data_IF_543226322020
#
_entry.id   IF_543226322020
#
_cell.length_a   1.000
_cell.length_b   1.000
_cell.length_c   1.000
_cell.angle_alpha   90.00
_cell.angle_beta   90.00
_cell.angle_gamma   90.00
#
_symmetry.space_group_name_H-M   'P 1'
#
loop_
_entity.id
_entity.type
_entity.pdbx_description
1 polymer ?
#
# COMPACT_ATOMS: atom_id res chain seq x y z
N UNK A 1 6.91 -19.86 9.35
CA UNK A 1 5.48 -20.14 9.54
C UNK A 1 5.45 -21.68 10.13
N UNK A 2 4.97 -22.79 9.35
CA UNK A 2 5.25 -23.99 9.05
C UNK A 2 7.02 -25.01 9.76
N UNK A 3 7.59 -24.09 9.20
CA UNK A 3 8.81 -25.05 9.41
C UNK A 3 9.13 -24.35 10.83
N UNK A 4 9.01 -23.52 10.95
CA UNK A 4 9.22 -23.11 12.65
C UNK A 4 8.27 -23.49 13.44
N UNK A 5 7.26 -23.98 13.57
CA UNK A 5 6.30 -24.13 14.21
C UNK A 5 5.79 -22.74 14.78
N UNK A 6 5.65 -21.50 14.23
CA UNK A 6 5.12 -20.19 14.50
C UNK A 6 3.84 -20.53 14.15
N UNK A 7 3.01 -19.99 14.99
CA UNK A 7 1.50 -19.73 15.26
C UNK A 7 0.77 -18.03 14.51
N UNK A 8 0.29 -17.87 13.44
CA UNK A 8 -0.01 -16.28 13.65
C UNK A 8 -1.53 -16.25 13.69
N UNK A 9 -2.32 -14.85 14.23
CA UNK A 9 -3.52 -14.52 14.58
C UNK A 9 -3.37 -13.73 12.83
N UNK A 10 -4.48 -13.99 12.51
CA UNK A 10 -5.14 -13.27 11.02
C UNK A 10 -6.51 -12.77 11.43
N UNK A 11 -6.19 -11.68 11.30
CA UNK A 11 -7.28 -10.98 11.63
C UNK A 11 -7.96 -10.24 10.40
N UNK A 12 -9.24 -10.32 10.06
CA UNK A 12 -10.12 -10.30 8.34
C UNK A 12 -11.42 -9.29 8.88
N UNK A 13 -12.00 -8.78 8.01
CA UNK A 13 -13.02 -8.01 7.87
C UNK A 13 -14.60 -9.45 7.67
N UNK A 14 -15.69 -9.08 8.09
CA UNK A 14 -16.77 -10.06 8.18
C UNK A 14 -17.17 -10.37 6.82
N UNK A 15 -16.31 -10.30 6.42
CA UNK A 15 -17.30 -10.84 4.59
C UNK A 15 -16.81 -12.26 4.99
N UNK A 16 -18.13 -13.10 4.12
CA UNK A 16 -18.34 -14.87 3.85
C UNK A 16 -17.08 -15.21 3.22
N UNK A 17 -16.47 -14.48 1.93
CA UNK A 17 -15.57 -15.03 1.64
C UNK A 17 -14.19 -15.19 2.25
N UNK A 18 -13.98 -14.65 3.36
CA UNK A 18 -12.79 -15.19 4.49
C UNK A 18 -13.29 -16.09 4.76
N UNK A 19 -14.03 -16.83 5.18
CA UNK A 19 -14.48 -18.39 6.07
C UNK A 19 -13.92 -19.39 5.17
N UNK A 20 -12.68 -20.12 5.95
CA UNK A 20 -11.96 -21.31 5.28
C UNK A 20 -13.09 -22.25 5.19
N UNK A 21 -12.67 -23.15 4.07
CA UNK A 21 -13.73 -24.38 3.97
C UNK A 21 -12.96 -25.21 4.77
N UNK A 22 -11.74 -25.51 5.31
CA UNK A 22 -10.77 -26.54 5.81
C UNK A 22 -10.15 -25.35 6.90
N UNK A 23 -10.23 -26.56 8.18
CA UNK A 23 -9.11 -25.83 9.03
C UNK A 23 -7.63 -25.56 8.90
N UNK A 24 -6.83 -24.10 9.16
CA UNK A 24 -5.69 -23.53 8.49
C UNK A 24 -4.88 -24.44 10.06
N UNK A 25 -3.75 -25.53 9.70
CA UNK A 25 -2.43 -25.45 10.73
C UNK A 25 -1.83 -24.76 11.28
N UNK A 26 -1.80 -23.79 11.10
CA UNK A 26 -0.69 -22.83 11.82
C UNK A 26 -1.00 -20.90 11.83
N UNK A 27 -2.44 -21.31 11.53
CA UNK A 27 -3.01 -19.72 11.00
C UNK A 27 -4.42 -19.61 12.26
N UNK A 28 -4.56 -19.10 12.92
CA UNK A 28 -5.74 -18.69 14.18
C UNK A 28 -6.51 -17.65 13.34
N UNK A 29 -7.80 -17.85 12.31
CA UNK A 29 -8.64 -16.80 11.73
C UNK A 29 -9.24 -15.84 12.33
N UNK A 30 -9.45 -14.73 12.75
CA UNK A 30 -10.26 -14.63 13.74
C UNK A 30 -10.85 -12.95 12.78
N UNK A 31 -12.04 -13.31 12.52
CA UNK A 31 -13.27 -12.10 11.93
C UNK A 31 -13.62 -10.81 12.79
N UNK A 32 -13.14 -9.60 12.17
CA UNK A 32 -13.69 -8.53 13.25
C UNK A 32 -15.49 -8.36 13.33
N UNK A 33 -15.47 -7.97 14.35
CA UNK A 33 -16.72 -7.31 14.73
C UNK A 33 -17.76 -6.71 13.34
N UNK A 34 -18.96 -7.10 12.82
CA UNK A 34 -20.05 -6.37 11.39
C UNK A 34 -19.63 -4.87 12.20
N UNK A 35 -19.36 -3.97 11.14
CA UNK A 35 -20.02 -2.56 10.82
C UNK A 35 -18.82 -2.13 11.84
N UNK A 36 -17.49 -2.58 12.17
CA UNK A 36 -16.63 -2.57 12.89
C UNK A 36 -14.79 -2.01 12.12
N UNK A 37 -15.10 -1.95 10.58
CA UNK A 37 -14.23 -1.41 9.40
C UNK A 37 -13.46 -0.61 9.77
N UNK A 38 -13.48 0.53 9.67
CA UNK A 38 -13.14 1.92 10.23
C UNK A 38 -12.54 2.18 11.47
N UNK A 39 -13.25 1.27 12.97
CA UNK A 39 -12.21 0.98 13.69
C UNK A 39 -11.40 0.19 14.24
N UNK A 40 -11.97 -0.63 13.43
CA UNK A 40 -10.71 -1.94 14.22
C UNK A 40 -9.54 -2.78 13.04
N UNK A 41 -9.50 -1.95 11.67
CA UNK A 41 -9.27 -2.33 10.21
C UNK A 41 -7.66 -1.15 10.32
N UNK A 42 -6.69 -1.82 10.33
CA UNK A 42 -5.36 -1.26 10.32
C UNK A 42 -5.41 -0.57 8.51
N UNK A 43 -5.64 -1.22 7.89
CA UNK A 43 -5.83 -0.93 6.83
C UNK A 43 -6.52 -0.06 6.31
N UNK A 44 -7.67 0.21 6.59
CA UNK A 44 -8.89 1.55 6.55
C UNK A 44 -8.34 2.35 7.69
N UNK A 45 -7.52 2.39 8.52
CA UNK A 45 -6.72 3.58 9.48
C UNK A 45 -5.57 3.81 8.80
N UNK A 46 -5.78 4.01 7.54
CA UNK A 46 -4.79 4.64 6.76
C UNK A 46 -3.62 4.06 6.17
N UNK A 47 -3.32 2.57 6.29
CA UNK A 47 -2.67 2.03 5.12
C UNK A 47 -3.25 2.11 3.61
N UNK A 48 -4.43 1.66 3.41
CA UNK A 48 -4.94 1.69 2.16
C UNK A 48 -4.77 3.39 1.58
N UNK A 49 -4.99 4.24 2.33
CA UNK A 49 -5.25 5.83 2.08
C UNK A 49 -3.25 6.71 1.52
N UNK A 50 -2.77 6.04 2.49
CA UNK A 50 -1.25 5.87 1.85
C UNK A 50 -0.55 5.22 0.61
N UNK A 51 -1.36 3.98 0.88
CA UNK A 51 -0.85 3.30 -0.86
C UNK A 51 -2.12 3.84 -1.96
N UNK A 52 -3.03 4.67 -1.63
CA UNK A 52 -3.53 5.37 -2.85
C UNK A 52 -3.09 6.55 -3.20
N UNK A 53 -2.60 7.46 -2.08
CA UNK A 53 -1.67 8.29 -2.34
C UNK A 53 -0.81 7.88 -3.30
N UNK A 54 0.23 6.97 -3.07
CA UNK A 54 1.58 6.88 -3.94
C UNK A 54 1.03 6.70 -5.15
N UNK A 55 0.10 5.28 -5.06
CA UNK A 55 -0.23 5.13 -6.95
C UNK A 55 -0.82 6.85 -7.36
N UNK A 56 -1.28 7.53 -6.94
CA UNK A 56 -1.82 9.03 -7.58
C UNK A 56 -0.99 9.66 -8.04
N UNK A 57 0.35 9.55 -7.34
CA UNK A 57 1.50 10.56 -7.31
C UNK A 57 1.87 9.70 -8.99
N UNK A 58 1.90 8.16 -9.22
CA UNK A 58 2.83 7.59 -9.75
C UNK A 58 1.99 7.92 -11.23
N UNK A 59 0.53 7.61 -11.23
CA UNK A 59 -0.15 8.04 -12.22
C UNK A 59 -0.24 9.34 -12.80
N UNK A 60 -0.02 10.47 -12.08
CA UNK A 60 0.00 11.34 -11.99
C UNK A 60 1.59 12.09 -13.35
N UNK A 61 2.37 11.73 -12.35
CA UNK A 61 3.49 11.60 -13.22
C UNK A 61 3.74 11.01 -14.74
N UNK A 62 3.22 9.79 -14.80
CA UNK A 62 3.19 8.91 -16.00
C UNK A 62 2.13 9.85 -17.07
N UNK A 63 0.98 10.18 -16.44
CA UNK A 63 0.28 11.23 -16.76
C UNK A 63 0.74 12.71 -17.71
N UNK A 64 1.57 13.19 -17.14
CA UNK A 64 2.11 14.11 -17.06
C UNK A 64 3.69 13.97 -18.14
N UNK A 65 4.28 13.08 -18.09
CA UNK A 65 5.56 12.45 -18.49
C UNK A 65 4.80 12.40 -20.45
N UNK A 66 3.44 11.77 -20.33
CA UNK A 66 2.98 11.18 -21.32
C UNK A 66 2.39 12.53 -22.55
N UNK A 67 1.81 13.30 -21.58
CA UNK A 67 1.11 14.90 -21.95
C UNK A 67 2.12 15.76 -22.71
N UNK A 68 3.69 15.72 -22.41
CA UNK A 68 4.95 16.60 -22.53
C UNK A 68 5.11 15.56 -24.31
N UNK A 69 5.03 14.11 -24.17
CA UNK A 69 4.93 13.47 -25.55
C UNK A 69 4.35 13.77 -26.45
N UNK A 70 2.75 14.23 -25.90
CA UNK A 70 1.85 14.50 -26.98
C UNK A 70 1.99 15.60 -27.54
N UNK A 71 2.75 16.90 -26.80
CA UNK A 71 2.74 18.06 -27.24
C UNK A 71 3.73 18.18 -28.30
N UNK A 72 5.16 17.59 -27.83
CA UNK A 72 6.20 17.70 -29.02
C UNK A 72 5.66 16.75 -30.30
N UNK A 73 4.57 16.00 -30.40
CA UNK A 73 4.52 15.55 -31.28
C UNK A 73 3.40 16.03 -32.39
N UNK A 74 2.14 16.60 -31.30
CA UNK A 74 1.38 17.64 -32.56
C UNK A 74 2.20 19.02 -32.81
N UNK A 75 3.15 19.36 -32.05
CA UNK A 75 4.18 20.77 -32.91
C UNK A 75 4.88 20.06 -33.74
N UNK A 76 4.96 19.13 -34.45
CA UNK A 76 5.62 18.60 -35.80
C UNK A 76 4.63 17.84 -36.54
N UNK A 77 3.36 17.51 -36.26
CA UNK A 77 2.18 17.05 -37.69
C UNK A 77 0.97 17.99 -37.74
N UNK A 78 0.69 18.47 -36.83
CA UNK A 78 -0.83 19.71 -37.14
C UNK A 78 -1.61 18.55 -35.90
N UNK A 79 -2.73 19.79 -35.64
CA UNK A 79 -3.92 19.23 -35.36
C UNK A 79 -4.62 18.14 -35.11
N UNK A 80 -4.69 17.11 -36.14
CA UNK A 80 -5.15 16.37 -36.63
C UNK A 80 -6.01 14.87 -36.06
N UNK A 81 -4.85 14.70 -35.27
CA UNK A 81 -5.54 13.75 -33.69
C UNK A 81 -5.72 13.95 -32.28
N UNK A 82 -5.85 15.32 -32.41
CA UNK A 82 -5.11 15.88 -30.40
C UNK A 82 -6.52 14.61 -29.70
N UNK A 83 -7.18 14.67 -30.21
CA UNK A 83 -8.51 13.94 -29.21
C UNK A 83 -8.19 12.97 -28.73
N UNK A 84 -7.90 11.60 -29.62
CA UNK A 84 -7.50 10.18 -29.52
C UNK A 84 -5.94 10.08 -28.90
N UNK A 85 -5.08 10.88 -29.31
CA UNK A 85 -3.67 11.37 -28.20
C UNK A 85 -4.52 11.75 -26.90
N UNK A 86 -4.90 12.46 -26.26
CA UNK A 86 -5.17 12.51 -25.01
C UNK A 86 -5.85 11.46 -24.41
N UNK A 87 -7.33 11.20 -24.94
CA UNK A 87 -7.64 9.80 -24.26
C UNK A 87 -6.60 8.60 -23.81
N UNK A 88 -5.59 8.55 -24.71
CA UNK A 88 -4.65 7.40 -24.74
C UNK A 88 -3.46 7.26 -23.84
N UNK A 89 -3.51 8.80 -23.06
CA UNK A 89 -2.93 8.86 -22.08
C UNK A 89 -2.93 8.33 -20.72
N UNK A 90 -4.23 7.97 -20.15
CA UNK A 90 -5.39 6.90 -19.19
C UNK A 90 -4.65 5.74 -19.73
N UNK A 91 -4.64 5.36 -20.66
CA UNK A 91 -4.25 3.95 -21.17
C UNK A 91 -3.06 3.02 -20.65
N UNK A 92 -3.72 2.33 -18.98
CA UNK A 92 -2.04 1.06 -18.64
C UNK A 92 -3.13 0.10 -18.83
N UNK A 93 -2.21 -0.49 -18.97
CA UNK A 93 -2.42 -2.50 -19.09
C UNK A 93 -2.72 -2.85 -17.60
N UNK A 94 -2.63 -4.02 -17.21
CA UNK A 94 -2.34 -4.54 -15.79
C UNK A 94 -1.18 -4.45 -15.41
N UNK A 95 -0.22 -4.60 -16.29
CA UNK A 95 1.01 -4.99 -15.81
C UNK A 95 1.79 -3.38 -15.45
N UNK A 96 1.55 -2.71 -15.97
CA UNK A 96 1.65 -1.56 -15.58
C UNK A 96 0.83 -1.06 -14.53
N UNK A 97 -0.09 -1.19 -14.10
CA UNK A 97 -1.05 -1.55 -12.64
C UNK A 97 -0.28 -2.14 -11.97
N UNK A 98 0.22 -3.27 -11.95
CA UNK A 98 1.14 -4.58 -11.04
C UNK A 98 2.26 -3.67 -11.00
N UNK A 99 3.00 -3.16 -11.60
CA UNK A 99 4.24 -2.08 -11.50
C UNK A 99 4.30 -0.89 -10.34
N UNK A 100 2.86 -0.17 -10.80
CA UNK A 100 2.72 0.80 -9.86
C UNK A 100 2.49 0.51 -8.70
N UNK A 101 1.79 -0.57 -8.45
CA UNK A 101 1.29 -1.35 -7.05
C UNK A 101 2.21 -1.48 -6.23
N UNK A 102 3.66 -2.50 -6.80
CA UNK A 102 5.16 -2.94 -6.14
C UNK A 102 5.21 -1.72 -5.78
N UNK A 103 5.57 -0.82 -6.83
CA UNK A 103 6.52 0.47 -6.45
C UNK A 103 5.33 1.89 -5.44
N UNK A 104 4.66 1.65 -5.32
CA UNK A 104 3.86 2.18 -4.13
C UNK A 104 3.37 1.92 -2.90
N UNK A 105 3.77 0.66 -3.00
CA UNK A 105 3.81 -0.43 -1.61
C UNK A 105 5.18 -0.25 -1.06
N UNK A 106 5.77 -0.32 -1.42
CA UNK A 106 8.00 0.03 -1.78
C UNK A 106 7.94 1.55 -0.43
N UNK A 107 6.84 2.62 -1.25
CA UNK A 107 7.00 3.86 -0.44
C UNK A 107 6.08 3.96 0.90
N UNK A 108 4.99 2.81 1.41
CA UNK A 108 4.58 2.73 2.43
C UNK A 108 5.42 2.89 3.34
N UNK A 109 5.64 3.35 4.20
CA UNK A 109 6.47 3.47 5.35
C UNK A 109 5.90 2.14 6.53
N UNK A 110 6.81 1.75 7.17
CA UNK A 110 6.72 0.91 8.48
C UNK A 110 6.12 1.69 9.55
N UNK A 111 6.72 3.05 9.44
CA UNK A 111 6.10 4.06 10.47
C UNK A 111 4.59 4.07 10.37
N UNK A 112 4.27 4.52 9.18
CA UNK A 112 2.40 4.12 9.01
C UNK A 112 1.99 3.00 9.10
N UNK A 113 2.43 1.95 8.73
CA UNK A 113 1.80 0.64 9.01
C UNK A 113 1.35 0.67 10.78
N UNK A 114 2.98 0.59 11.47
CA UNK A 114 2.71 1.18 12.81
C UNK A 114 1.41 2.30 13.76
N UNK A 115 1.79 3.30 13.37
CA UNK A 115 0.79 3.61 13.33
C UNK A 115 -0.72 3.90 13.22
N UNK A 116 -0.82 3.52 12.18
CA UNK A 116 -2.30 2.83 11.65
C UNK A 116 -2.92 1.49 12.63
N UNK A 117 -1.55 0.69 13.36
CA UNK A 117 -2.15 -0.04 14.11
C UNK A 117 -2.01 0.27 15.85
N UNK A 118 -1.58 1.17 15.94
CA UNK A 118 -1.89 1.72 16.62
C UNK A 118 -3.23 2.22 17.00
N UNK A 119 -3.58 3.20 16.18
CA UNK A 119 -4.73 3.70 16.15
C UNK A 119 -6.03 3.10 16.55
N UNK A 120 -5.73 1.55 15.81
CA UNK A 120 -6.75 1.03 16.12
C UNK A 120 -7.10 0.31 17.33
N UNK A 121 -6.27 0.35 18.32
CA UNK A 121 -5.75 -0.03 19.89
C UNK A 121 -5.58 -1.81 20.11
N UNK A 122 -4.94 -2.00 18.63
CA UNK A 122 -4.78 -3.92 18.91
C UNK A 122 -3.32 -3.75 19.22
N UNK A 123 -2.49 -3.09 18.72
CA UNK A 123 -1.05 -2.91 19.74
C UNK A 123 -1.19 -2.18 20.92
N UNK A 124 -0.91 -2.53 21.39
CA UNK A 124 -0.41 -2.28 23.04
C UNK A 124 0.44 -1.49 22.98
N UNK A 125 0.10 0.23 23.68
CA UNK A 125 0.95 1.19 23.82
C UNK A 125 2.62 0.76 24.19
N UNK A 126 2.51 -0.05 25.20
CA UNK A 126 4.38 -0.45 25.52
C UNK A 126 5.24 -1.16 24.57
N UNK A 127 4.39 -2.06 23.33
CA UNK A 127 4.83 -2.85 21.96
C UNK A 127 5.12 -2.05 20.76
N UNK A 128 4.08 -0.43 20.84
CA UNK A 128 3.96 0.37 19.87
C UNK A 128 5.44 1.20 20.36
N UNK A 129 5.97 1.46 21.54
CA UNK A 129 6.85 2.32 21.93
C UNK A 129 8.08 1.68 21.52
N UNK A 130 8.01 0.46 22.02
CA UNK A 130 9.43 -0.91 21.36
C UNK A 130 9.23 -0.29 20.52
N UNK A 131 8.65 -0.85 19.31
CA UNK A 131 8.59 -0.77 17.43
C UNK A 131 9.31 0.41 17.46
N UNK A 132 8.71 1.63 17.77
CA UNK A 132 8.85 2.59 17.16
C UNK A 132 10.24 3.27 17.73
N UNK A 133 11.04 2.95 18.66
CA UNK A 133 11.80 3.12 19.21
C UNK A 133 13.37 2.17 18.82
N UNK A 134 12.77 1.09 17.80
CA UNK A 134 13.66 0.17 17.07
C UNK A 134 13.97 0.61 15.26
N UNK A 135 12.94 1.39 15.33
CA UNK A 135 13.12 2.14 14.00
C UNK A 135 13.86 3.61 14.01
N UNK A 136 13.50 3.92 15.01
CA UNK A 136 14.38 4.73 15.12
C UNK A 136 15.86 5.05 15.08
N UNK A 137 16.44 3.46 15.79
CA UNK A 137 17.78 3.25 16.05
C UNK A 137 17.98 2.24 14.47
N UNK A 138 17.49 1.91 13.87
CA UNK A 138 17.51 1.53 12.41
C UNK A 138 17.66 2.92 11.55
N UNK A 139 16.85 3.57 11.70
CA UNK A 139 17.39 4.99 10.77
C UNK A 139 18.31 5.71 11.01
N UNK A 140 18.98 5.82 12.84
CA UNK A 140 20.27 6.51 12.57
C UNK A 140 21.42 5.68 12.82
N UNK A 141 21.41 3.81 12.60
CA UNK A 141 22.24 3.46 12.51
C UNK A 141 22.62 3.38 10.39
N UNK A 142 21.71 3.46 9.70
CA UNK A 142 21.60 3.81 8.19
C UNK A 142 21.87 5.51 8.15
N UNK A 143 21.85 6.10 8.78
CA UNK A 143 22.26 7.69 8.84
C UNK A 143 23.88 7.36 9.17
N UNK A 144 24.35 6.77 9.38
CA UNK A 144 25.87 6.81 10.28
C UNK A 144 26.88 7.31 8.49
N UNK A 145 27.61 7.96 8.82
CA UNK A 145 28.39 8.10 7.62
C UNK A 145 29.36 6.96 7.72
N UNK A 146 29.65 5.86 6.37
CA UNK A 146 30.70 5.43 6.15
C UNK A 146 32.16 5.90 6.97
N UNK A 147 32.97 5.02 7.77
CA UNK A 147 34.07 5.86 7.99
C UNK A 147 34.95 4.89 6.76
#
# INVERSE_FOLDING_TARGET
>A
MRAGSRHVLLLVDNVSSHRPEEPLSHVELRMLPPNTTTFLQPQDAGIISSFKTQINKIQHRFIADRFDDVLRRISETGYDCVEKEIDSLFNGDVLVAMRWAETAWSKVTRITILHCWSHTQILDEEIYELVESFEKVRASAIAAPAA
#
